data_IF_924332140496
#
_entry.id   IF_924332140496
#
_cell.length_a   1.000
_cell.length_b   1.000
_cell.length_c   1.000
_cell.angle_alpha   90.00
_cell.angle_beta   90.00
_cell.angle_gamma   90.00
#
_symmetry.space_group_name_H-M   'P 1'
#
loop_
_entity.id
_entity.type
_entity.pdbx_description
1 polymer ?
#
# COMPACT_ATOMS: atom_id res chain seq x y z
N UNK A 1 3.79 2.91 -27.72
CA UNK A 1 3.31 1.63 -26.78
C UNK A 1 2.76 2.82 -26.18
N UNK A 2 1.41 2.34 -25.32
CA UNK A 2 1.00 2.78 -24.08
C UNK A 2 1.41 1.75 -22.98
N UNK A 3 1.48 1.65 -21.46
CA UNK A 3 1.36 1.18 -20.65
C UNK A 3 0.43 -0.01 -20.93
N UNK A 4 0.70 -1.04 -20.52
CA UNK A 4 -0.28 -2.22 -20.24
C UNK A 4 -1.25 -1.82 -18.91
N UNK A 5 -2.58 -2.45 -19.00
CA UNK A 5 -3.82 -1.33 -18.58
C UNK A 5 -3.34 -0.87 -16.60
N UNK A 6 -3.60 0.52 -16.36
CA UNK A 6 -3.36 0.53 -15.13
C UNK A 6 -4.83 -0.08 -14.59
N UNK A 7 -4.52 -0.24 -13.12
CA UNK A 7 -5.56 -0.77 -12.18
C UNK A 7 -5.39 0.09 -10.89
N UNK A 8 -6.80 0.05 -10.50
CA UNK A 8 -6.96 0.85 -9.22
C UNK A 8 -8.19 0.13 -8.21
N UNK A 9 -8.41 -0.13 -7.46
CA UNK A 9 -8.79 -0.92 -6.49
C UNK A 9 -10.04 -0.13 -5.74
N UNK A 10 -11.01 -0.20 -6.38
CA UNK A 10 -12.23 0.69 -6.05
C UNK A 10 -13.33 0.54 -4.73
N UNK A 11 -13.62 1.27 -4.54
CA UNK A 11 -14.55 1.41 -3.12
C UNK A 11 -15.72 1.77 -3.55
N UNK A 12 -15.74 2.48 -5.04
CA UNK A 12 -17.28 3.08 -5.04
C UNK A 12 -17.84 3.00 -7.02
N UNK A 13 -18.29 2.33 -6.99
CA UNK A 13 -19.29 2.56 -8.21
C UNK A 13 -20.09 3.02 -8.10
N UNK A 14 -20.25 4.25 -9.00
CA UNK A 14 -21.22 5.17 -9.10
C UNK A 14 -22.68 4.90 -8.78
N UNK A 15 -22.71 5.63 -7.47
CA UNK A 15 -23.97 5.35 -6.33
C UNK A 15 -23.51 5.65 -5.18
N UNK A 16 -24.28 6.41 -4.10
CA UNK A 16 -24.13 6.70 -2.75
C UNK A 16 -23.91 5.62 -1.60
N UNK A 17 -23.56 4.15 -2.40
CA UNK A 17 -23.06 3.21 -0.90
C UNK A 17 -22.11 2.25 -1.37
N UNK A 18 -21.18 2.55 0.18
CA UNK A 18 -19.94 1.91 -0.53
C UNK A 18 -20.02 0.11 -0.47
N UNK A 19 -19.34 -0.84 -1.48
CA UNK A 19 -19.46 -1.86 -1.24
C UNK A 19 -19.16 -2.44 -0.02
N UNK A 20 -19.17 -3.64 0.19
CA UNK A 20 -18.79 -4.77 1.50
C UNK A 20 -17.67 -5.36 0.35
N UNK A 21 -17.26 -5.09 -0.35
CA UNK A 21 -16.28 -6.07 -0.80
C UNK A 21 -15.16 -4.92 -1.99
N UNK A 22 -13.66 -5.29 -1.63
CA UNK A 22 -12.59 -4.71 -2.69
C UNK A 22 -13.34 -4.89 -3.47
N UNK A 23 -13.50 -3.40 -4.67
CA UNK A 23 -13.27 -3.55 -5.77
C UNK A 23 -12.14 -3.58 -6.74
N UNK A 24 -11.94 -3.73 -8.46
CA UNK A 24 -11.19 -2.83 -9.08
C UNK A 24 -11.62 -2.44 -10.31
N UNK A 25 -10.92 -1.56 -10.99
CA UNK A 25 -11.49 -0.80 -12.26
C UNK A 25 -9.66 -0.72 -12.86
N UNK A 26 -9.75 -1.16 -14.34
CA UNK A 26 -8.90 -0.82 -14.91
C UNK A 26 -9.12 0.51 -15.76
N UNK A 27 -8.23 1.24 -15.76
CA UNK A 27 -8.10 2.73 -16.12
C UNK A 27 -6.92 3.32 -17.17
N UNK A 28 -6.70 4.62 -18.23
CA UNK A 28 -6.05 4.75 -18.26
C UNK A 28 -5.38 5.92 -18.00
N UNK A 29 -3.81 6.35 -18.18
CA UNK A 29 -3.52 7.49 -17.42
C UNK A 29 -3.67 8.02 -18.67
N UNK A 30 -3.53 9.50 -18.17
CA UNK A 30 -4.39 11.09 -19.21
C UNK A 30 -2.83 11.52 -19.30
N UNK A 31 -2.14 12.21 -20.23
CA UNK A 31 -1.27 13.07 -20.19
C UNK A 31 -1.83 14.33 -19.53
N UNK A 32 -0.98 14.87 -18.84
CA UNK A 32 -0.38 15.75 -18.17
C UNK A 32 -0.85 17.35 -18.44
N UNK A 33 -0.67 17.46 -19.80
CA UNK A 33 -1.05 18.75 -20.44
C UNK A 33 -3.08 18.45 -21.09
N UNK A 34 -3.36 17.67 -21.06
CA UNK A 34 -4.52 17.01 -21.76
C UNK A 34 -5.19 17.36 -20.37
N UNK A 35 -4.75 16.83 -19.13
CA UNK A 35 -5.71 16.66 -18.02
C UNK A 35 -6.04 18.36 -17.06
N UNK A 36 -4.58 19.17 -17.65
CA UNK A 36 -4.63 20.73 -17.56
C UNK A 36 -5.72 21.36 -18.34
N UNK A 37 -5.85 21.41 -19.52
CA UNK A 37 -6.71 21.54 -20.24
C UNK A 37 -8.37 21.20 -20.03
N UNK A 38 -8.58 20.14 -19.51
CA UNK A 38 -9.86 20.16 -18.90
C UNK A 38 -10.43 20.59 -17.82
N UNK A 39 -9.11 20.90 -16.99
CA UNK A 39 -8.99 21.32 -15.45
C UNK A 39 -9.42 22.91 -15.94
N UNK A 40 -8.47 23.49 -16.73
CA UNK A 40 -8.23 24.79 -16.67
C UNK A 40 -8.46 25.27 -18.19
N UNK A 41 -9.49 25.14 -18.67
CA UNK A 41 -9.54 25.19 -20.57
C UNK A 41 -8.71 26.73 -20.87
N UNK A 42 -9.38 27.47 -19.97
CA UNK A 42 -8.75 29.30 -20.49
C UNK A 42 -7.68 29.32 -19.98
N UNK A 43 -6.95 28.53 -19.13
CA UNK A 43 -5.75 29.12 -18.75
C UNK A 43 -4.45 29.28 -19.28
N UNK A 44 -4.65 28.08 -20.59
CA UNK A 44 -3.49 28.33 -21.75
C UNK A 44 -3.79 29.65 -22.70
N UNK A 45 -4.61 30.55 -22.42
CA UNK A 45 -5.07 31.40 -23.11
C UNK A 45 -4.85 32.80 -22.26
N UNK A 46 -4.40 32.74 -21.02
CA UNK A 46 -4.30 33.45 -19.94
C UNK A 46 -3.18 33.18 -19.29
N UNK A 47 -2.07 33.54 -19.66
CA UNK A 47 -1.02 33.57 -18.36
C UNK A 47 -0.54 33.70 -17.73
N UNK A 48 -1.54 34.31 -17.17
CA UNK A 48 -1.76 35.05 -15.33
C UNK A 48 -2.39 33.89 -14.69
N UNK A 49 -2.84 33.11 -15.48
CA UNK A 49 -3.69 31.75 -14.64
C UNK A 49 -2.71 30.76 -13.86
N UNK A 50 -2.85 30.64 -12.74
CA UNK A 50 -2.33 29.31 -11.70
C UNK A 50 -2.53 27.68 -12.52
N UNK A 51 -1.74 26.95 -13.14
CA UNK A 51 -1.78 25.26 -13.27
C UNK A 51 -2.64 24.84 -12.05
N UNK A 52 -3.72 24.18 -12.42
CA UNK A 52 -4.33 23.05 -11.12
C UNK A 52 -3.46 22.15 -11.07
N UNK A 53 -3.55 21.06 -12.25
CA UNK A 53 -2.49 19.84 -11.98
C UNK A 53 -1.03 19.90 -11.92
N UNK A 54 -0.82 20.00 -10.79
CA UNK A 54 1.01 20.26 -10.59
C UNK A 54 1.72 18.84 -11.12
N UNK A 55 3.13 19.03 -11.23
CA UNK A 55 3.90 17.97 -11.55
C UNK A 55 3.68 16.79 -10.45
N UNK A 56 3.57 17.31 -9.34
CA UNK A 56 2.93 16.16 -8.30
C UNK A 56 2.08 15.36 -8.53
N UNK A 57 1.21 15.71 -9.77
CA UNK A 57 0.35 14.76 -9.78
C UNK A 57 -0.13 14.28 -11.01
N UNK A 58 -0.76 13.21 -11.24
CA UNK A 58 -0.52 12.49 -12.27
C UNK A 58 -2.44 11.64 -12.62
N UNK A 59 -3.29 12.34 -14.04
CA UNK A 59 -4.79 12.04 -13.83
C UNK A 59 -4.70 10.88 -14.67
N UNK A 60 -6.07 9.69 -14.28
CA UNK A 60 -6.11 8.85 -14.95
C UNK A 60 -7.72 8.23 -14.26
N UNK A 61 -8.24 7.59 -15.73
CA UNK A 61 -10.00 7.92 -16.42
C UNK A 61 -9.79 6.66 -17.21
N UNK A 62 -11.61 6.17 -17.33
CA UNK A 62 -11.75 5.35 -18.65
C UNK A 62 -12.94 6.12 -18.84
N UNK A 63 -13.29 6.98 -19.38
CA UNK A 63 -13.77 7.74 -20.12
C UNK A 63 -14.84 7.51 -20.81
N UNK A 64 -14.46 6.39 -21.55
CA UNK A 64 -14.92 5.52 -22.35
C UNK A 64 -16.13 4.65 -21.59
N UNK A 65 -15.30 3.83 -21.01
CA UNK A 65 -15.93 2.77 -19.57
C UNK A 65 -17.07 3.77 -18.75
N UNK A 66 -16.60 4.65 -18.67
CA UNK A 66 -17.38 5.24 -17.30
C UNK A 66 -16.55 5.33 -15.79
N UNK A 67 -15.37 4.46 -16.01
CA UNK A 67 -14.46 4.33 -14.82
C UNK A 67 -13.27 5.27 -14.15
N UNK A 68 -13.49 5.84 -12.92
CA UNK A 68 -12.49 6.61 -12.34
C UNK A 68 -12.89 6.12 -10.68
N UNK A 69 -11.58 6.69 -9.82
CA UNK A 69 -11.91 7.23 -8.85
C UNK A 69 -13.22 8.10 -8.34
N UNK A 70 -13.56 7.59 -7.10
CA UNK A 70 -14.57 7.83 -6.32
C UNK A 70 -14.60 8.31 -4.93
N UNK A 71 -15.63 8.57 -4.09
CA UNK A 71 -15.64 9.21 -2.98
C UNK A 71 -15.30 7.63 -2.09
N UNK A 72 -14.31 8.00 -1.19
CA UNK A 72 -13.42 7.09 -0.06
C UNK A 72 -12.51 5.98 -0.72
N UNK A 73 -12.17 6.50 -1.88
CA UNK A 73 -11.17 5.69 -2.24
C UNK A 73 -9.86 6.89 -1.88
N UNK A 74 -9.86 7.78 -1.57
CA UNK A 74 -8.50 8.47 -1.29
C UNK A 74 -7.61 7.62 -0.71
N UNK A 75 -6.50 7.81 -0.90
CA UNK A 75 -5.20 6.83 -0.44
C UNK A 75 -4.84 5.48 -1.11
N UNK A 76 -5.91 5.08 -1.88
CA UNK A 76 -5.80 3.77 -2.42
C UNK A 76 -4.54 3.70 -3.86
N UNK A 77 -4.16 2.67 -4.21
CA UNK A 77 -3.02 2.84 -4.87
C UNK A 77 -3.26 2.63 -6.44
N UNK A 78 -3.18 3.45 -7.54
CA UNK A 78 -2.82 3.16 -8.67
C UNK A 78 -1.66 2.72 -9.92
N UNK A 79 -1.69 1.69 -9.52
CA UNK A 79 -0.71 0.62 -9.87
C UNK A 79 -0.76 0.10 -11.20
N UNK A 80 0.53 0.51 -12.40
CA UNK A 80 0.31 -0.25 -13.85
C UNK A 80 1.04 -1.34 -14.06
N UNK A 81 0.84 -2.46 -14.57
CA UNK A 81 1.29 -3.74 -15.18
C UNK A 81 2.66 -2.96 -16.79
N UNK A 82 3.72 -3.11 -15.60
CA UNK A 82 4.95 -2.86 -16.57
C UNK A 82 5.87 -3.83 -16.56
N UNK A 83 6.15 -4.35 -17.82
CA UNK A 83 7.73 -5.21 -17.65
C UNK A 83 7.51 -6.29 -17.44
N UNK A 84 6.07 -7.00 -16.84
CA UNK A 84 5.90 -8.21 -15.92
C UNK A 84 5.66 -7.84 -14.41
N UNK A 85 5.83 -6.42 -13.82
CA UNK A 85 5.89 -6.42 -12.49
C UNK A 85 4.78 -5.29 -12.46
N UNK A 86 3.94 -4.87 -11.30
CA UNK A 86 2.59 -4.14 -11.27
C UNK A 86 3.91 -3.43 -10.16
N UNK A 87 3.78 -2.07 -10.93
CA UNK A 87 4.25 -1.02 -9.99
C UNK A 87 3.46 0.41 -9.64
N UNK A 88 3.42 0.64 -8.40
CA UNK A 88 2.55 1.59 -8.17
C UNK A 88 3.00 2.82 -8.56
N UNK A 89 2.24 3.95 -9.71
CA UNK A 89 2.67 5.27 -9.76
C UNK A 89 1.83 6.55 -9.45
N UNK A 90 0.77 5.85 -8.64
CA UNK A 90 -0.03 6.99 -8.16
C UNK A 90 -0.60 6.61 -6.67
N UNK A 91 -1.13 7.49 -6.16
CA UNK A 91 -2.24 7.54 -5.31
C UNK A 91 -2.77 8.44 -5.30
N UNK A 92 -4.42 7.48 -4.86
CA UNK A 92 -5.72 8.48 -5.09
C UNK A 92 -6.01 9.54 -3.79
N UNK A 93 -5.96 10.99 -4.76
CA UNK A 93 -6.16 11.78 -4.35
C UNK A 93 -7.18 12.85 -4.07
N UNK A 94 -8.03 13.30 -5.34
CA UNK A 94 -9.00 14.15 -5.09
C UNK A 94 -9.53 14.12 -6.68
N UNK A 95 -11.22 14.35 -6.94
CA UNK A 95 -11.85 14.61 -8.03
C UNK A 95 -13.33 15.20 -8.13
N UNK A 96 -13.22 15.87 -9.03
CA UNK A 96 -15.12 16.65 -8.96
C UNK A 96 -16.08 15.85 -8.66
N UNK A 97 -16.25 15.17 -9.53
CA UNK A 97 -17.39 14.03 -9.57
C UNK A 97 -16.61 12.67 -10.10
N UNK A 98 -17.44 11.38 -9.74
CA UNK A 98 -17.00 10.19 -10.18
C UNK A 98 -17.33 9.68 -11.69
N UNK A 99 -16.38 9.29 -12.67
CA UNK A 99 -16.49 8.77 -13.56
C UNK A 99 -17.31 9.79 -14.91
N UNK A 100 -17.11 11.17 -14.87
CA UNK A 100 -17.82 11.96 -15.71
C UNK A 100 -16.66 12.72 -16.63
N UNK A 101 -16.56 14.10 -17.10
CA UNK A 101 -15.96 14.59 -17.77
C UNK A 101 -14.72 15.21 -17.20
N UNK A 102 -14.11 14.73 -15.80
CA UNK A 102 -13.29 15.28 -15.14
C UNK A 102 -12.82 13.79 -14.97
N UNK A 103 -11.15 13.69 -14.84
CA UNK A 103 -10.74 12.74 -14.34
C UNK A 103 -10.17 12.71 -12.96
N UNK A 104 -9.68 11.21 -12.40
CA UNK A 104 -9.47 11.43 -10.90
C UNK A 104 -7.77 11.85 -11.36
N UNK A 105 -7.74 12.41 -10.20
CA UNK A 105 -6.59 13.11 -9.72
C UNK A 105 -6.20 12.76 -8.68
N UNK A 106 -4.25 12.33 -9.09
CA UNK A 106 -3.36 11.11 -8.53
C UNK A 106 -2.52 12.04 -7.89
N UNK A 107 -1.69 11.86 -6.47
CA UNK A 107 -0.30 11.85 -6.40
C UNK A 107 0.56 11.10 -7.40
N UNK A 108 1.39 11.76 -8.01
CA UNK A 108 2.72 11.48 -8.84
C UNK A 108 3.42 10.53 -7.55
N UNK A 109 3.69 9.20 -7.36
CA UNK A 109 4.30 8.55 -6.71
C UNK A 109 5.96 8.66 -6.89
N UNK A 110 6.57 8.63 -8.46
CA UNK A 110 7.42 8.72 -9.21
C UNK A 110 8.17 10.41 -8.89
N UNK A 111 7.41 11.21 -8.49
CA UNK A 111 7.72 12.92 -8.30
C UNK A 111 8.24 12.49 -7.03
N UNK A 112 7.79 12.10 -5.94
CA UNK A 112 7.84 11.69 -4.59
C UNK A 112 9.15 10.54 -4.07
N UNK A 113 8.95 10.15 -5.34
CA UNK A 113 9.87 8.65 -5.03
C UNK A 113 11.46 8.86 -4.47
N UNK A 114 12.37 9.91 -4.15
CA UNK A 114 13.51 10.89 -3.28
C UNK A 114 13.38 10.75 -2.04
N UNK A 115 12.11 11.68 -1.65
CA UNK A 115 11.09 11.63 -0.65
C UNK A 115 11.01 10.68 0.58
N UNK A 116 10.49 9.24 -0.59
CA UNK A 116 9.92 7.43 -0.16
C UNK A 116 11.08 7.12 0.39
N UNK A 117 12.26 7.56 -0.22
CA UNK A 117 13.59 6.10 -0.01
C UNK A 117 13.86 7.14 1.41
N UNK A 118 13.85 8.27 0.99
CA UNK A 118 15.00 8.63 2.31
C UNK A 118 14.11 8.83 4.06
N UNK A 119 12.87 8.79 3.92
CA UNK A 119 12.03 7.98 4.94
C UNK A 119 12.04 6.93 5.11
N UNK A 120 11.93 6.14 4.51
CA UNK A 120 12.66 4.51 4.52
C UNK A 120 13.89 3.97 4.80
N UNK A 121 14.84 4.30 4.23
CA UNK A 121 16.06 4.60 5.08
C UNK A 121 16.25 4.94 6.20
N UNK A 122 15.90 5.99 6.66
CA UNK A 122 15.99 6.33 7.78
C UNK A 122 15.37 5.75 9.00
N UNK A 123 13.96 5.52 8.54
CA UNK A 123 13.48 4.14 9.30
C UNK A 123 14.25 2.72 9.69
N UNK A 124 14.77 2.61 8.85
CA UNK A 124 15.72 1.16 8.49
C UNK A 124 16.81 1.62 9.49
N UNK A 125 17.34 2.73 9.44
CA UNK A 125 18.82 3.15 10.30
C UNK A 125 18.20 3.43 11.68
N UNK A 126 17.12 3.86 11.95
CA UNK A 126 16.82 4.21 13.12
C UNK A 126 16.26 2.85 13.99
N UNK A 127 15.97 1.56 13.24
CA UNK A 127 15.75 0.45 13.32
C UNK A 127 17.25 -0.91 13.91
N UNK A 128 18.29 -0.34 13.28
CA UNK A 128 19.21 -1.01 12.93
C UNK A 128 20.09 -0.37 14.28
N UNK A 129 20.12 1.07 14.71
CA UNK A 129 20.02 1.63 15.44
C UNK A 129 19.84 1.29 17.26
N UNK A 130 18.53 1.43 17.26
CA UNK A 130 17.86 0.44 18.20
C UNK A 130 18.48 -1.22 17.71
N UNK A 131 19.27 -1.49 18.28
CA UNK A 131 19.48 -2.65 19.04
C UNK A 131 18.30 -3.14 19.65
N UNK A 132 17.51 -4.25 19.18
CA UNK A 132 16.48 -4.74 19.96
C UNK A 132 16.94 -5.19 21.51
N UNK A 133 16.30 -3.86 22.00
CA UNK A 133 16.25 -4.33 23.57
C UNK A 133 15.82 -5.52 24.15
N UNK A 134 15.02 -6.36 22.96
CA UNK A 134 14.57 -7.59 23.32
C UNK A 134 15.73 -8.60 22.87
N UNK A 135 15.85 -8.59 22.07
CA UNK A 135 17.56 -9.57 21.59
C UNK A 135 18.35 -9.34 22.86
N UNK A 136 18.79 -8.29 23.37
CA UNK A 136 19.67 -8.79 24.55
C UNK A 136 18.80 -8.82 25.80
N UNK A 137 17.57 -8.21 26.18
CA UNK A 137 16.93 -8.89 27.52
C UNK A 137 16.65 -10.07 26.84
N UNK A 138 16.45 -10.92 26.30
CA UNK A 138 16.19 -12.43 25.66
C UNK A 138 18.05 -13.19 26.79
N UNK A 139 18.87 -12.54 26.29
CA UNK A 139 20.01 -13.05 26.37
C UNK A 139 20.71 -12.95 27.49
N UNK A 140 20.48 -11.38 28.38
CA UNK A 140 20.11 -11.47 29.63
C UNK A 140 19.42 -12.05 30.59
N UNK A 141 18.07 -12.29 30.20
CA UNK A 141 17.36 -13.52 30.53
C UNK A 141 17.79 -15.37 30.43
N UNK A 142 18.29 -15.55 29.48
CA UNK A 142 18.89 -16.52 29.56
C UNK A 142 20.16 -17.30 30.49
N UNK A 143 21.24 -15.98 30.20
CA UNK A 143 22.17 -15.78 31.04
C UNK A 143 21.78 -16.33 32.40
N UNK A 144 20.88 -15.44 33.11
CA UNK A 144 20.66 -15.53 34.42
C UNK A 144 19.72 -16.68 34.91
N UNK A 145 18.96 -17.43 33.75
CA UNK A 145 18.42 -18.59 34.06
C UNK A 145 20.00 -19.42 34.03
N UNK A 146 20.72 -19.51 33.25
CA UNK A 146 21.97 -20.50 33.65
C UNK A 146 22.80 -20.31 34.51
N UNK A 147 23.18 -19.20 35.11
CA UNK A 147 23.45 -18.45 36.25
C UNK A 147 22.62 -18.74 37.70
N UNK A 148 21.15 -19.02 37.59
CA UNK A 148 20.37 -19.57 38.88
C UNK A 148 20.81 -21.31 38.57
N UNK A 149 21.53 -21.74 38.06
CA UNK A 149 21.57 -23.34 37.59
C UNK A 149 21.16 -24.01 38.49
N UNK A 150 20.78 -25.32 38.31
CA UNK A 150 19.73 -25.73 38.98
C UNK A 150 19.98 -26.23 40.36
N UNK A 151 19.78 -25.47 41.57
CA UNK A 151 19.82 -25.65 43.08
C UNK A 151 19.60 -27.19 43.30
N UNK A 152 20.63 -27.74 43.12
CA UNK A 152 20.63 -29.20 43.69
C UNK A 152 19.12 -29.49 44.82
N UNK A 153 18.22 -30.16 43.70
CA UNK A 153 16.93 -31.32 44.53
C UNK A 153 18.16 -32.52 44.39
N UNK A 154 18.83 -33.10 45.40
CA UNK A 154 19.00 -34.58 45.40
C UNK A 154 17.79 -35.00 46.67
N UNK A 155 17.36 -35.77 45.86
CA UNK A 155 16.01 -36.39 46.29
C UNK A 155 15.33 -37.52 45.43
N UNK A 156 15.61 -38.58 46.37
CA UNK A 156 15.29 -39.83 45.64
C UNK A 156 13.75 -39.93 45.24
N UNK A 157 13.12 -40.67 44.07
CA UNK A 157 11.71 -41.41 43.43
C UNK A 157 10.63 -41.14 44.42
N UNK A 158 9.66 -41.12 43.28
CA UNK A 158 8.81 -41.43 42.96
C UNK A 158 7.34 -40.94 41.97
N UNK A 159 7.33 -41.44 41.24
CA UNK A 159 6.15 -41.64 40.70
C UNK A 159 5.19 -40.53 40.12
N UNK A 160 4.52 -39.47 39.07
CA UNK A 160 3.59 -40.11 38.40
C UNK A 160 3.67 -39.47 36.67
N UNK A 161 3.49 -39.91 36.17
CA UNK A 161 3.43 -39.68 34.47
C UNK A 161 1.75 -38.70 34.16
N UNK A 162 1.58 -37.47 33.50
CA UNK A 162 0.85 -37.18 32.90
C UNK A 162 1.73 -36.29 32.22
N UNK A 163 1.70 -36.41 30.57
CA UNK A 163 1.08 -36.36 29.37
C UNK A 163 1.48 -34.97 28.75
N UNK A 164 2.00 -35.52 27.43
CA UNK A 164 2.68 -34.89 26.57
C UNK A 164 1.74 -33.94 25.45
N UNK A 165 1.78 -32.44 25.02
CA UNK A 165 1.01 -31.99 24.36
C UNK A 165 1.87 -31.28 23.33
N UNK A 166 2.37 -31.72 22.13
CA UNK A 166 2.75 -31.67 20.74
C UNK A 166 2.97 -29.78 20.62
N UNK A 167 4.13 -29.48 20.16
CA UNK A 167 4.32 -28.48 18.93
C UNK A 167 3.20 -27.07 18.87
N UNK A 168 4.34 -26.32 19.14
CA UNK A 168 4.15 -25.11 18.30
C UNK A 168 4.66 -25.18 16.90
N UNK A 169 3.79 -25.01 15.98
CA UNK A 169 4.00 -25.14 14.49
C UNK A 169 3.76 -23.66 14.14
N UNK A 170 4.33 -22.39 13.46
CA UNK A 170 4.11 -21.24 12.80
C UNK A 170 3.47 -21.47 11.73
N UNK A 171 3.09 -20.19 10.96
CA UNK A 171 3.08 -19.90 9.55
C UNK A 171 1.95 -20.45 8.66
N UNK A 172 0.88 -19.96 8.30
CA UNK A 172 0.12 -19.35 6.76
C UNK A 172 -0.57 -18.47 6.81
N UNK A 173 -0.02 -17.63 6.11
CA UNK A 173 -0.37 -16.53 5.36
C UNK A 173 -1.23 -17.53 3.61
N UNK A 174 -2.63 -17.86 4.44
CA UNK A 174 -2.99 -18.68 2.48
C UNK A 174 -3.29 -17.59 1.68
N UNK A 175 -2.55 -17.34 0.69
CA UNK A 175 -2.82 -16.83 -0.47
C UNK A 175 -4.25 -17.52 -1.23
N UNK A 176 -5.17 -16.95 -1.25
CA UNK A 176 -6.32 -17.45 -2.28
C UNK A 176 -5.82 -17.57 -3.54
N UNK A 177 -5.82 -18.32 -4.31
CA UNK A 177 -5.70 -18.59 -5.58
C UNK A 177 -7.00 -18.37 -6.85
N UNK A 178 -6.94 -17.39 -7.51
CA UNK A 178 -7.65 -16.71 -8.32
C UNK A 178 -8.55 -18.21 -8.77
N UNK A 179 -9.87 -18.13 -8.62
CA UNK A 179 -10.67 -18.81 -9.62
C UNK A 179 -11.24 -18.46 -10.58
N UNK A 180 -10.55 -19.40 -11.53
CA UNK A 180 -11.05 -19.19 -13.28
C UNK A 180 -12.82 -20.04 -13.60
N UNK A 181 -13.58 -20.03 -13.76
CA UNK A 181 -14.26 -20.45 -14.97
C UNK A 181 -15.91 -19.24 -15.16
#
# INVERSE_FOLDING_TARGET
>A
MGPAGCVFPLLLLLGSKYPTRLQEAEISIIEHLACEKIYNPVGILLPQTKWVIQESMICAADPAKKKDTCQGDSGGPLACHIDGVWIQIGVSSWGIECADLFPGVYTNVTYYQKWIITIISRAEVLRANNLDLSDFVFLIILLSLALLGPSCASGRHLLRRVGGMVGWEGNAWRISPRGGE
#
